data_IF_006575794236
#
_entry.id   IF_006575794236
#
_cell.length_a   1.000
_cell.length_b   1.000
_cell.length_c   1.000
_cell.angle_alpha   90.00
_cell.angle_beta   90.00
_cell.angle_gamma   90.00
#
_symmetry.space_group_name_H-M   'P 1'
#
loop_
_entity.id
_entity.type
_entity.pdbx_description
1 polymer ?
#
# COMPACT_ATOMS: atom_id res chain seq x y z
N UNK A 1 -15.18 -11.97 30.36
CA UNK A 1 -15.97 -11.00 29.42
C UNK A 1 -16.15 -10.98 28.27
N UNK A 2 -16.87 -11.56 27.28
CA UNK A 2 -17.12 -11.72 25.96
C UNK A 2 -17.66 -10.78 26.21
N UNK A 3 -17.91 -9.43 25.17
CA UNK A 3 -18.37 -8.38 25.51
C UNK A 3 -20.09 -8.59 24.63
N UNK A 4 -20.02 -9.48 23.89
CA UNK A 4 -21.22 -10.30 23.11
C UNK A 4 -21.48 -11.42 23.21
N UNK A 5 -21.03 -12.31 23.89
CA UNK A 5 -21.92 -13.78 24.53
C UNK A 5 -21.44 -15.12 23.10
N UNK A 6 -20.41 -13.91 22.52
CA UNK A 6 -19.97 -15.22 21.01
C UNK A 6 -18.91 -15.16 22.17
N UNK A 7 -18.78 -16.68 22.38
CA UNK A 7 -16.95 -17.05 22.61
C UNK A 7 -16.00 -16.85 21.57
N UNK A 8 -15.21 -15.89 21.23
CA UNK A 8 -14.06 -16.22 20.17
C UNK A 8 -14.31 -17.52 19.71
N UNK A 9 -14.38 -17.46 18.06
CA UNK A 9 -13.90 -19.13 17.86
C UNK A 9 -12.53 -19.08 18.13
N UNK A 10 -11.82 -20.44 18.40
CA UNK A 10 -10.85 -20.73 19.18
C UNK A 10 -9.34 -20.57 17.77
N UNK A 11 -9.23 -19.59 17.90
CA UNK A 11 -7.88 -19.18 17.10
C UNK A 11 -6.87 -20.31 16.91
N UNK A 12 -6.43 -20.52 15.78
CA UNK A 12 -5.32 -21.99 15.76
C UNK A 12 -4.48 -21.28 15.41
N UNK A 13 -2.88 -21.86 15.72
CA UNK A 13 -1.54 -21.30 15.73
C UNK A 13 -1.19 -21.96 14.03
N UNK A 14 -2.17 -21.59 12.76
CA UNK A 14 -1.96 -22.12 11.49
C UNK A 14 -0.10 -21.38 11.27
N UNK A 15 0.68 -22.23 10.70
CA UNK A 15 1.59 -21.21 10.00
C UNK A 15 1.73 -20.93 9.07
N UNK A 16 1.39 -19.07 8.67
CA UNK A 16 1.11 -18.75 7.16
C UNK A 16 2.03 -17.65 6.50
N UNK A 17 2.85 -17.39 7.97
CA UNK A 17 4.20 -16.31 7.79
C UNK A 17 5.44 -16.99 6.85
N UNK A 18 5.46 -18.40 7.39
CA UNK A 18 6.64 -18.93 6.53
C UNK A 18 5.97 -19.78 5.38
N UNK A 19 5.09 -20.04 4.45
CA UNK A 19 5.09 -20.27 3.35
C UNK A 19 4.29 -19.05 2.50
N UNK A 20 3.56 -18.09 3.10
CA UNK A 20 3.36 -16.83 2.35
C UNK A 20 4.75 -15.38 2.17
N UNK A 21 5.63 -15.91 2.68
CA UNK A 21 6.68 -14.53 2.90
C UNK A 21 7.26 -13.96 1.58
N UNK A 22 7.28 -15.38 0.59
CA UNK A 22 7.97 -14.62 -0.85
C UNK A 22 7.04 -13.48 -1.58
N UNK A 23 5.20 -14.16 -1.09
CA UNK A 23 4.20 -13.11 -1.85
C UNK A 23 4.35 -11.80 -1.25
N UNK A 24 5.00 -11.54 0.30
CA UNK A 24 4.93 -10.28 1.20
C UNK A 24 6.25 -9.28 0.64
N UNK A 25 7.38 -9.97 0.45
CA UNK A 25 8.54 -9.60 -0.30
C UNK A 25 8.17 -8.75 -1.81
N UNK A 26 7.59 -9.62 -2.81
CA UNK A 26 6.76 -9.38 -3.75
C UNK A 26 5.76 -8.16 -3.48
N UNK A 27 5.18 -8.13 -2.72
CA UNK A 27 4.13 -6.90 -2.18
C UNK A 27 4.76 -5.76 -1.67
N UNK A 28 6.17 -5.72 -1.07
CA UNK A 28 7.09 -4.92 -0.74
C UNK A 28 7.98 -4.10 -1.87
N UNK A 29 8.23 -5.04 -2.99
CA UNK A 29 9.48 -4.74 -4.36
C UNK A 29 7.77 -3.57 -5.17
N UNK A 30 6.83 -4.40 -5.15
CA UNK A 30 5.59 -3.76 -6.27
C UNK A 30 5.55 -2.55 -6.13
N UNK A 31 4.78 -2.09 -4.50
CA UNK A 31 4.80 -1.62 -4.03
C UNK A 31 5.60 -0.13 -4.31
N UNK A 32 7.34 -0.23 -3.75
CA UNK A 32 7.98 0.76 -4.16
C UNK A 32 8.29 0.96 -5.52
N UNK A 33 8.15 0.27 -6.56
CA UNK A 33 8.17 0.00 -8.08
C UNK A 33 7.05 1.19 -8.69
N UNK A 34 5.74 0.75 -8.18
CA UNK A 34 4.40 1.79 -8.10
C UNK A 34 4.72 2.61 -7.87
N UNK A 35 4.75 2.96 -6.73
CA UNK A 35 5.36 4.82 -6.26
C UNK A 35 6.76 5.41 -7.24
N UNK A 36 7.14 4.68 -7.29
CA UNK A 36 8.51 5.26 -8.06
C UNK A 36 8.39 5.42 -9.35
N UNK A 37 7.35 4.66 -10.38
CA UNK A 37 6.86 5.31 -12.00
C UNK A 37 5.74 6.03 -11.61
N UNK A 38 4.81 5.91 -10.58
CA UNK A 38 3.72 6.97 -10.73
C UNK A 38 4.64 8.32 -10.54
N UNK A 39 5.28 8.65 -9.55
CA UNK A 39 5.74 9.90 -8.96
C UNK A 39 6.67 10.08 -10.34
N UNK A 40 7.80 9.57 -11.26
CA UNK A 40 7.90 10.07 -12.16
C UNK A 40 7.02 10.49 -13.76
N UNK A 41 5.85 9.30 -13.80
CA UNK A 41 4.77 10.16 -14.82
C UNK A 41 4.08 11.00 -14.48
N UNK A 42 4.13 11.17 -13.03
CA UNK A 42 3.24 12.79 -12.54
C UNK A 42 3.85 13.95 -12.69
N UNK A 43 4.82 13.88 -13.29
CA UNK A 43 6.14 15.45 -13.72
C UNK A 43 6.13 15.45 -15.32
N UNK A 44 5.25 14.39 -16.00
CA UNK A 44 5.38 14.14 -17.23
C UNK A 44 5.15 15.56 -17.72
N UNK A 45 5.11 16.17 -19.01
CA UNK A 45 4.34 17.06 -19.31
C UNK A 45 3.00 17.42 -19.85
N UNK A 46 2.20 16.42 -19.55
CA UNK A 46 1.17 15.75 -19.99
C UNK A 46 0.33 16.40 -18.79
N UNK A 47 1.03 15.68 -17.37
CA UNK A 47 -0.21 15.67 -16.42
C UNK A 47 0.78 16.68 -14.85
N UNK A 48 1.83 16.96 -15.36
CA UNK A 48 2.27 17.76 -14.35
C UNK A 48 1.31 19.31 -13.95
N UNK A 49 0.68 19.84 -14.54
CA UNK A 49 -0.09 20.95 -14.53
C UNK A 49 -1.45 20.29 -14.15
N UNK A 50 -1.79 19.44 -14.38
CA UNK A 50 -3.19 18.43 -13.79
C UNK A 50 -3.58 18.79 -12.11
N UNK A 51 -4.62 20.08 -12.07
CA UNK A 51 -4.78 20.42 -10.67
C UNK A 51 -5.04 19.23 -9.75
N UNK A 52 -5.49 18.33 -9.75
CA UNK A 52 -5.27 16.81 -9.13
C UNK A 52 -4.10 16.25 -8.90
N UNK A 53 -3.23 16.33 -9.97
CA UNK A 53 -1.33 16.26 -9.29
C UNK A 53 -1.15 16.60 -7.83
N UNK A 54 -1.24 15.75 -6.88
CA UNK A 54 -0.61 15.75 -5.83
C UNK A 54 0.71 17.19 -5.98
N UNK A 55 1.89 16.88 -6.77
CA UNK A 55 2.78 17.53 -7.25
C UNK A 55 2.89 19.02 -7.18
N UNK A 56 1.51 18.89 -7.79
CA UNK A 56 0.72 20.57 -8.33
C UNK A 56 0.91 21.02 -6.85
N UNK A 57 0.35 21.02 -5.79
CA UNK A 57 -0.03 21.46 -5.03
C UNK A 57 0.82 21.92 -3.96
N UNK A 58 2.70 21.11 -4.20
CA UNK A 58 3.42 21.35 -3.35
C UNK A 58 4.20 22.63 -3.90
N UNK A 59 4.52 23.27 -5.13
CA UNK A 59 5.31 24.04 -5.30
C UNK A 59 4.41 25.36 -5.57
N UNK A 60 3.87 25.68 -4.14
CA UNK A 60 3.56 26.71 -3.48
C UNK A 60 5.51 27.07 -2.41
N UNK A 61 6.14 27.70 -3.14
CA UNK A 61 6.96 28.55 -2.37
C UNK A 61 6.80 29.92 -3.40
#
# INVERSE_FOLDING_TARGET
MSWLGVQPLKKFNAPFLKPYWPFFAAGVVIAYGVNSAQSAMMNSAEWKNDPRNPNAKSGGH
#
